data_IF_003401095267
#
_entry.id   IF_003401095267
#
_cell.length_a   1.000
_cell.length_b   1.000
_cell.length_c   1.000
_cell.angle_alpha   90.00
_cell.angle_beta   90.00
_cell.angle_gamma   90.00
#
_symmetry.space_group_name_H-M   'P 1'
#
loop_
_entity.id
_entity.type
_entity.pdbx_description
1 polymer ?
#
# COMPACT_ATOMS: atom_id res chain seq x y z
N UNK A 1 -37.15 22.08 33.09
CA UNK A 1 -36.26 22.14 31.64
C UNK A 1 -35.14 20.88 31.83
N UNK A 2 -35.15 19.61 30.78
CA UNK A 2 -34.37 18.90 31.29
C UNK A 2 -33.26 18.67 30.23
N UNK A 3 -32.23 19.51 30.30
CA UNK A 3 -31.47 19.39 29.12
C UNK A 3 -30.96 17.88 28.75
N UNK A 4 -31.13 17.70 27.73
CA UNK A 4 -30.62 16.36 26.57
C UNK A 4 -29.01 16.52 26.80
N UNK A 5 -27.95 15.55 27.09
CA UNK A 5 -27.02 15.63 27.15
C UNK A 5 -26.35 14.60 26.01
N UNK A 6 -25.85 15.81 25.08
CA UNK A 6 -25.24 15.18 23.60
C UNK A 6 -24.30 14.27 24.27
N UNK A 7 -24.62 12.84 24.03
CA UNK A 7 -24.05 12.08 23.67
C UNK A 7 -22.84 12.15 22.31
N UNK A 8 -21.80 12.49 23.51
CA UNK A 8 -20.12 12.40 22.02
C UNK A 8 -20.04 11.00 21.09
N UNK A 9 -20.45 11.79 19.99
CA UNK A 9 -20.52 10.62 19.04
C UNK A 9 -19.28 10.19 18.48
N UNK A 10 -18.84 9.37 19.28
CA UNK A 10 -17.13 8.27 18.84
C UNK A 10 -17.61 8.04 17.65
N UNK A 11 -16.75 8.74 16.40
CA UNK A 11 -17.13 8.47 15.27
C UNK A 11 -16.10 6.77 14.92
N UNK A 12 -16.73 6.16 15.40
CA UNK A 12 -16.31 4.66 14.96
C UNK A 12 -16.04 4.50 13.11
N UNK A 13 -15.14 4.66 12.64
CA UNK A 13 -14.83 4.66 11.76
C UNK A 13 -15.38 3.42 10.86
N UNK A 14 -16.00 3.59 9.75
CA UNK A 14 -16.19 2.66 9.28
C UNK A 14 -15.27 1.26 8.76
N UNK A 15 -15.49 0.19 8.66
CA UNK A 15 -14.96 -0.77 8.17
C UNK A 15 -14.04 -0.55 6.82
N UNK A 16 -15.13 -0.30 5.81
CA UNK A 16 -14.24 0.15 4.52
C UNK A 16 -13.70 1.35 4.92
N UNK A 17 -13.66 2.41 5.38
CA UNK A 17 -12.27 3.23 5.69
C UNK A 17 -10.68 3.21 6.07
N UNK A 18 -11.58 1.81 7.23
CA UNK A 18 -9.86 0.87 7.52
C UNK A 18 -8.85 0.41 7.08
N UNK A 19 -10.14 -0.58 6.56
CA UNK A 19 -9.48 -1.61 4.71
C UNK A 19 -8.72 0.12 3.92
N UNK A 20 -9.61 0.96 3.65
CA UNK A 20 -9.11 1.48 2.50
C UNK A 20 -7.43 2.06 3.35
N UNK A 21 -7.24 2.42 4.34
CA UNK A 21 -6.32 2.61 4.89
C UNK A 21 -4.89 1.91 4.49
N UNK A 22 -5.69 0.40 5.51
CA UNK A 22 -4.83 -0.67 5.45
C UNK A 22 -3.81 -0.65 3.91
N UNK A 23 -5.10 -0.65 3.06
CA UNK A 23 -4.87 -0.85 1.50
C UNK A 23 -3.55 -0.11 0.97
N UNK A 24 -3.84 1.73 1.17
CA UNK A 24 -2.41 2.37 1.02
C UNK A 24 -1.38 2.08 2.09
N UNK A 25 -1.24 1.89 2.92
CA UNK A 25 0.03 1.19 3.34
C UNK A 25 0.62 0.01 3.00
N UNK A 26 -0.28 -1.17 2.68
CA UNK A 26 0.29 -2.17 2.09
C UNK A 26 0.85 -1.76 0.40
N UNK A 27 0.35 -1.15 -0.17
CA UNK A 27 0.79 -0.69 -1.29
C UNK A 27 2.34 0.18 -0.95
N UNK A 28 2.25 1.14 -0.36
CA UNK A 28 3.33 1.71 0.16
C UNK A 28 4.73 0.52 0.68
N UNK A 29 4.09 -0.45 1.25
CA UNK A 29 5.28 -1.38 1.72
C UNK A 29 5.65 -2.26 0.86
N UNK A 30 4.41 -2.87 -0.06
CA UNK A 30 4.66 -3.65 -1.42
C UNK A 30 5.68 -2.55 -2.61
N UNK A 31 5.36 -1.35 -2.77
CA UNK A 31 6.73 -0.27 -3.65
C UNK A 31 8.20 -0.51 -2.89
N UNK A 32 7.92 -0.35 -1.83
CA UNK A 32 9.27 -0.14 -0.93
C UNK A 32 10.46 -1.59 -0.89
N UNK A 33 9.32 -2.65 -0.91
CA UNK A 33 10.12 -3.84 -0.94
C UNK A 33 10.28 -3.58 -2.57
N UNK A 34 9.50 -3.71 -3.77
CA UNK A 34 10.23 -3.83 -5.21
C UNK A 34 11.42 -2.65 -5.03
N UNK A 35 11.07 -1.43 -4.91
CA UNK A 35 11.97 -0.50 -5.08
C UNK A 35 13.98 -1.03 -4.03
N UNK A 36 13.76 -1.62 -2.79
CA UNK A 36 14.64 -2.12 -2.40
C UNK A 36 15.23 -3.06 -2.70
N UNK A 37 14.75 -4.26 -3.69
CA UNK A 37 15.16 -5.38 -4.14
C UNK A 37 15.45 -5.17 -5.56
N UNK A 38 15.14 -3.78 -6.38
CA UNK A 38 15.55 -3.34 -7.10
C UNK A 38 16.91 -2.63 -7.89
N UNK A 39 17.50 -1.77 -5.78
CA UNK A 39 18.65 -0.94 -5.90
C UNK A 39 19.21 -1.42 -4.89
N UNK A 40 19.29 -2.92 -4.87
CA UNK A 40 20.24 -2.74 -3.68
C UNK A 40 20.95 -4.54 -4.43
N UNK A 41 22.56 -3.75 -4.32
CA UNK A 41 23.39 -3.82 -5.41
C UNK A 41 23.93 -5.86 -4.69
N UNK A 42 24.08 -5.20 -2.85
CA UNK A 42 24.06 -6.61 -2.33
C UNK A 42 23.66 -7.95 -2.49
N UNK A 43 22.03 -7.55 -3.01
CA UNK A 43 21.14 -9.00 -3.45
C UNK A 43 21.90 -9.70 -4.73
N UNK A 44 22.29 -8.89 -5.95
CA UNK A 44 22.56 -9.59 -6.87
C UNK A 44 24.06 -10.01 -6.71
N UNK A 45 24.74 -9.46 -5.26
CA UNK A 45 25.87 -10.71 -5.44
C UNK A 45 25.52 -11.73 -4.15
N UNK A 46 24.46 -11.81 -3.85
CA UNK A 46 24.40 -12.93 -2.81
C UNK A 46 23.68 -13.76 -2.99
N UNK A 47 22.40 -13.58 -4.14
CA UNK A 47 21.73 -14.57 -4.61
C UNK A 47 22.21 -14.73 -6.48
N UNK A 48 21.53 -16.13 -6.28
CA UNK A 48 21.46 -15.85 -8.04
C UNK A 48 21.06 -15.66 -8.84
N UNK A 49 21.18 -15.41 -9.85
CA UNK A 49 20.52 -14.62 -10.89
C UNK A 49 18.83 -15.20 -11.20
N UNK A 50 18.82 -16.23 -11.19
CA UNK A 50 17.09 -16.71 -11.28
C UNK A 50 17.14 -16.35 -10.21
N UNK A 51 16.97 -16.63 -8.67
CA UNK A 51 16.28 -16.35 -7.67
C UNK A 51 16.04 -14.43 -7.43
N UNK A 52 16.91 -13.86 -8.01
CA UNK A 52 17.01 -12.21 -7.73
C UNK A 52 15.85 -11.77 -8.52
N UNK A 53 15.64 -12.93 -10.27
CA UNK A 53 14.88 -12.21 -10.81
C UNK A 53 13.00 -13.04 -10.14
N UNK A 54 13.46 -13.83 -10.02
CA UNK A 54 12.05 -14.22 -9.40
C UNK A 54 11.47 -13.31 -8.15
N UNK A 55 12.10 -13.10 -7.47
CA UNK A 55 11.71 -11.94 -6.34
C UNK A 55 11.49 -10.92 -6.90
N UNK A 56 12.04 -10.05 -7.69
CA UNK A 56 12.13 -9.08 -8.22
C UNK A 56 10.71 -9.10 -8.86
N UNK A 57 10.36 -10.27 -9.81
CA UNK A 57 8.58 -10.46 -10.27
C UNK A 57 7.47 -10.42 -9.71
N UNK A 58 8.00 -11.46 -8.20
CA UNK A 58 6.89 -11.32 -7.22
C UNK A 58 6.80 -10.27 -6.21
N UNK A 59 7.79 -9.05 -6.03
CA UNK A 59 7.47 -8.14 -5.42
C UNK A 59 7.14 -6.87 -6.20
N UNK A 60 7.18 -6.95 -7.37
CA UNK A 60 6.37 -6.18 -8.59
C UNK A 60 4.85 -6.64 -8.93
N UNK A 61 4.84 -8.00 -9.17
CA UNK A 61 3.23 -8.34 -9.03
C UNK A 61 2.79 -8.28 -7.58
N UNK A 62 3.27 -8.33 -6.41
CA UNK A 62 2.13 -7.88 -5.17
C UNK A 62 2.03 -6.38 -5.24
N UNK A 63 2.76 -5.60 -5.35
CA UNK A 63 2.78 -3.85 -5.70
C UNK A 63 1.15 -3.73 -6.94
N UNK A 64 1.50 -4.44 -8.20
CA UNK A 64 0.44 -4.16 -8.99
C UNK A 64 -0.88 -4.72 -8.92
N UNK A 65 -1.03 -6.01 -7.92
CA UNK A 65 -2.30 -6.29 -7.58
C UNK A 65 -2.67 -5.43 -6.16
N UNK A 66 -1.96 -4.74 -5.37
CA UNK A 66 -2.90 -4.05 -4.51
C UNK A 66 -2.96 -2.96 -5.38
N UNK A 67 -2.77 -1.97 -5.89
CA UNK A 67 -2.61 -1.05 -6.55
C UNK A 67 -3.89 -0.32 -7.54
N UNK A 68 -3.88 -2.15 -8.46
CA UNK A 68 -5.26 -2.57 -9.23
C UNK A 68 -6.53 -2.39 -8.45
N UNK A 69 -6.45 -3.35 -6.88
CA UNK A 69 -7.43 -2.70 -5.72
C UNK A 69 -7.78 -1.65 -5.18
N UNK A 70 -6.59 -0.79 -5.25
CA UNK A 70 -6.97 0.43 -4.94
C UNK A 70 -7.84 1.23 -5.95
N UNK A 71 -7.18 1.47 -7.18
CA UNK A 71 -8.34 1.78 -8.08
C UNK A 71 -9.30 1.38 -8.24
N UNK A 72 -9.84 -0.13 -8.15
CA UNK A 72 -11.08 -0.66 -8.27
C UNK A 72 -12.24 0.40 -7.14
N UNK A 73 -11.60 0.30 -6.03
CA UNK A 73 -12.17 0.34 -4.66
C UNK A 73 -12.24 2.11 -4.25
N UNK A 74 -11.80 3.07 -6.14
CA UNK A 74 -11.64 4.33 -5.97
C UNK A 74 -11.02 4.90 -4.72
N UNK A 75 -10.48 4.26 -4.15
CA UNK A 75 -9.60 5.00 -2.78
C UNK A 75 -9.04 6.27 -2.94
N UNK A 76 -9.92 7.40 -2.25
CA UNK A 76 -9.42 8.63 -2.49
C UNK A 76 -8.33 8.94 -1.48
N UNK A 77 -7.00 8.06 -1.85
CA UNK A 77 -6.03 9.02 -0.99
C UNK A 77 -5.62 10.04 -1.50
N UNK A 78 -4.77 10.65 -1.07
CA UNK A 78 -3.55 11.58 -1.95
C UNK A 78 -2.35 10.47 -1.85
N UNK A 79 -2.76 9.51 -2.62
CA UNK A 79 -1.66 8.79 -3.83
C UNK A 79 -0.80 10.32 -4.17
N UNK A 80 0.24 10.72 -3.59
CA UNK A 80 0.96 11.44 -3.87
C UNK A 80 1.50 10.97 -5.51
N UNK A 81 1.18 11.99 -5.85
CA UNK A 81 1.14 12.53 -7.35
C UNK A 81 2.55 11.86 -7.90
N UNK A 82 3.58 11.95 -7.12
CA UNK A 82 5.20 11.33 -7.07
C UNK A 82 5.36 10.32 -7.53
N UNK A 83 4.28 9.04 -7.56
CA UNK A 83 4.80 7.74 -7.46
C UNK A 83 4.12 7.18 -9.04
N UNK A 84 3.77 8.08 -9.80
CA UNK A 84 3.44 7.81 -11.53
C UNK A 84 4.98 8.80 -12.09
N UNK A 85 5.54 7.91 -12.26
CA UNK A 85 7.12 8.18 -13.13
C UNK A 85 6.17 7.56 -14.18
N UNK A 86 6.32 8.72 -14.50
CA UNK A 86 5.94 8.62 -16.94
C UNK A 86 7.00 7.95 -17.40
#
# INVERSE_FOLDING_TARGET
MFGFGKKKKVNKESLKKQYDRKLLADIELAKDEWDNIRNNDDLLATMSTEDYLVNEQLAKAKFEFLFREAKKRKVKAKIQESVIVR
#
